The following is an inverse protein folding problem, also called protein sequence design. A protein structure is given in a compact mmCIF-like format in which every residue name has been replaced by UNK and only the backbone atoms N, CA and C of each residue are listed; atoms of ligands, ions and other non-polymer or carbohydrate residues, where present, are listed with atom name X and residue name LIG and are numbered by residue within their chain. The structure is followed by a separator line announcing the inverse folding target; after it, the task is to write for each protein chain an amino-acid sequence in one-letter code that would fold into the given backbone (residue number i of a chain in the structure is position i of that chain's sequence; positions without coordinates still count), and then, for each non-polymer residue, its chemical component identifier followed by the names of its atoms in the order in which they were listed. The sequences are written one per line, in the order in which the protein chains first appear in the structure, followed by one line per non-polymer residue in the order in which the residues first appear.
data_IF_870022479320
#
_entry.id   IF_870022479320
#
_cell.length_a   1.000
_cell.length_b   1.000
_cell.length_c   1.000
_cell.angle_alpha   90.00
_cell.angle_beta   90.00
_cell.angle_gamma   90.00
#
_symmetry.space_group_name_H-M   'P 1'
#
loop_
_entity.id
_entity.type
_entity.pdbx_description
1 polymer ?
#
# COMPACT_ATOMS: atom_id res chain seq x y z
N UNK A 1 -9.17 20.02 14.61
CA UNK A 1 -9.20 18.94 14.27
C UNK A 1 -9.60 18.42 12.80
N UNK A 2 -9.14 17.75 11.76
CA UNK A 2 -10.09 17.59 10.79
C UNK A 2 -11.44 16.35 10.93
N UNK A 3 -12.36 16.21 10.54
CA UNK A 3 -13.24 15.46 11.22
C UNK A 3 -13.55 14.43 9.50
N UNK A 4 -13.51 13.20 10.15
CA UNK A 4 -13.41 12.36 9.03
C UNK A 4 -14.78 11.61 8.75
N UNK A 5 -15.79 11.79 9.77
CA UNK A 5 -17.01 11.38 10.09
C UNK A 5 -17.91 11.84 8.70
N UNK A 6 -17.12 13.52 8.34
CA UNK A 6 -18.24 13.95 7.11
C UNK A 6 -17.52 13.20 6.04
N UNK A 7 -17.10 12.37 5.56
CA UNK A 7 -16.94 11.22 4.49
C UNK A 7 -17.48 10.18 4.49
N UNK A 8 -18.00 9.90 6.04
CA UNK A 8 -18.20 8.24 6.48
C UNK A 8 -19.89 8.19 5.62
N UNK A 9 -20.07 7.34 5.30
CA UNK A 9 -21.35 6.91 4.26
C UNK A 9 -21.77 5.55 5.35
N UNK A 10 -23.14 6.31 6.03
CA UNK A 10 -23.58 5.36 7.01
C UNK A 10 -24.64 4.19 6.20
N UNK A 11 -24.75 4.41 4.82
CA UNK A 11 -25.35 3.40 3.72
C UNK A 11 -24.20 2.51 3.35
N UNK A 12 -23.57 2.70 2.76
CA UNK A 12 -22.08 1.78 2.15
C UNK A 12 -21.74 1.62 3.42
N UNK A 13 -21.61 1.98 4.74
CA UNK A 13 -20.60 1.93 5.87
C UNK A 13 -19.06 2.14 5.04
N UNK A 14 -19.06 2.99 4.35
CA UNK A 14 -17.65 3.53 3.79
C UNK A 14 -17.50 4.82 3.76
N UNK A 15 -15.90 4.64 3.53
CA UNK A 15 -15.61 6.18 3.07
C UNK A 15 -15.68 6.93 2.01
N UNK A 16 -16.52 7.31 1.60
CA UNK A 16 -16.32 8.00 0.44
C UNK A 16 -14.58 9.29 -0.02
N UNK A 17 -14.94 8.83 -1.14
CA UNK A 17 -13.32 9.13 -1.61
C UNK A 17 -13.14 10.74 -1.70
N UNK A 18 -14.71 11.41 -1.54
CA UNK A 18 -14.09 13.14 -1.42
C UNK A 18 -15.52 13.33 -1.33
N UNK A 19 -15.51 15.06 -1.85
CA UNK A 19 -16.51 15.80 -1.53
C UNK A 19 -16.46 16.57 -2.88
N UNK A 20 -17.57 16.61 -3.57
CA UNK A 20 -17.67 18.18 -4.48
C UNK A 20 -18.29 19.05 -4.59
N UNK A 21 -17.36 20.43 -3.93
CA UNK A 21 -18.03 22.05 -3.09
C UNK A 21 -19.03 21.99 -4.20
N UNK A 22 -18.53 21.95 -5.45
CA UNK A 22 -19.47 23.00 -6.56
C UNK A 22 -20.64 22.02 -6.74
N UNK A 23 -20.97 20.84 -6.52
CA UNK A 23 -22.21 20.32 -6.25
C UNK A 23 -22.70 19.89 -5.60
N UNK A 24 -22.42 20.48 -4.02
CA UNK A 24 -22.79 20.19 -2.89
C UNK A 24 -23.06 18.42 -2.77
N UNK A 25 -22.81 17.36 -2.55
CA UNK A 25 -22.48 16.29 -2.86
C UNK A 25 -21.19 15.51 -2.68
N UNK A 26 -21.14 14.25 -1.88
CA UNK A 26 -20.05 13.59 -2.09
C UNK A 26 -20.09 12.61 -3.08
N UNK A 27 -18.16 12.19 -3.18
CA UNK A 27 -18.33 11.22 -4.07
C UNK A 27 -18.91 10.10 -4.37
N UNK A 28 -19.55 9.76 -5.82
CA UNK A 28 -19.76 8.57 -6.04
C UNK A 28 -18.96 6.70 -5.86
N UNK A 29 -17.76 7.55 -5.48
CA UNK A 29 -16.87 6.39 -4.94
C UNK A 29 -16.54 6.36 -3.74
N UNK A 30 -15.67 4.89 -3.15
CA UNK A 30 -16.03 4.85 -1.51
C UNK A 30 -14.72 4.04 -1.68
N UNK A 31 -13.70 4.22 -0.34
CA UNK A 31 -12.24 3.56 -0.31
C UNK A 31 -12.95 2.35 0.24
N UNK A 32 -13.29 1.26 -0.50
CA UNK A 32 -13.61 -0.04 -0.22
C UNK A 32 -12.81 -1.23 -0.02
N UNK A 33 -11.59 -0.65 -0.49
CA UNK A 33 -10.68 -2.13 -0.57
C UNK A 33 -9.70 -2.34 0.24
N UNK A 34 -9.79 -3.37 1.35
CA UNK A 34 -9.32 -3.36 2.79
C UNK A 34 -7.52 -3.04 2.88
N UNK A 35 -6.90 -3.47 1.50
CA UNK A 35 -5.43 -3.75 1.23
C UNK A 35 -4.43 -2.57 0.73
N UNK A 36 -5.46 -1.32 1.03
CA UNK A 36 -4.89 0.12 -0.01
C UNK A 36 -4.29 1.15 1.00
N UNK A 37 -3.55 1.73 0.80
CA UNK A 37 -2.91 2.88 1.38
C UNK A 37 -4.02 3.81 2.19
N UNK A 38 -5.41 4.20 2.06
CA UNK A 38 -6.29 4.36 2.25
C UNK A 38 -6.81 3.85 3.64
N UNK A 39 -6.62 2.89 4.03
CA UNK A 39 -7.06 2.16 5.42
C UNK A 39 -6.70 2.75 6.50
N UNK A 40 -5.58 3.50 6.31
CA UNK A 40 -4.61 4.45 7.27
C UNK A 40 -6.21 5.33 7.78
N UNK A 41 -6.56 6.00 7.08
CA UNK A 41 -7.81 7.32 7.18
C UNK A 41 -9.09 6.67 7.79
N UNK A 42 -9.36 5.37 7.12
CA UNK A 42 -10.57 4.50 8.02
C UNK A 42 -9.76 4.35 9.75
N UNK A 43 -8.62 3.64 9.61
CA UNK A 43 -7.74 3.38 11.35
C UNK A 43 -8.61 4.63 12.29
N UNK A 44 -7.81 6.23 11.62
CA UNK A 44 -7.93 7.30 12.42
C UNK A 44 -9.44 7.55 12.70
N UNK A 45 -10.16 7.41 11.21
CA UNK A 45 -11.66 7.88 11.65
C UNK A 45 -12.02 7.28 13.14
N UNK A 46 -12.35 5.55 12.71
CA UNK A 46 -12.56 4.64 14.16
C UNK A 46 -12.08 4.86 15.53
N UNK A 47 -10.73 5.71 15.08
CA UNK A 47 -9.97 5.88 16.52
C UNK A 47 -10.34 7.09 16.98
N UNK A 48 -11.20 7.56 16.53
CA UNK A 48 -11.28 9.55 16.96
C UNK A 48 -13.25 8.82 16.90
N UNK A 49 -13.66 7.62 16.81
CA UNK A 49 -14.83 7.56 17.10
C UNK A 49 -16.15 8.27 15.91
N UNK A 50 -15.35 8.92 14.91
CA UNK A 50 -16.14 9.27 13.58
C UNK A 50 -16.23 8.80 12.65
N UNK A 51 -16.36 7.11 12.75
CA UNK A 51 -16.42 6.20 12.15
C UNK A 51 -17.01 4.90 12.92
N UNK A 52 -17.75 3.68 12.87
CA UNK A 52 -17.72 2.80 13.55
C UNK A 52 -16.95 1.53 13.34
N UNK A 53 -16.71 0.40 13.92
CA UNK A 53 -15.48 -0.04 13.86
C UNK A 53 -15.82 -1.56 12.70
N UNK A 54 -16.99 -1.34 12.33
CA UNK A 54 -18.04 -2.20 11.57
C UNK A 54 -17.30 -1.74 10.12
N UNK A 55 -16.87 -0.40 10.03
CA UNK A 55 -16.31 0.11 8.84
C UNK A 55 -15.13 -0.94 8.39
N UNK A 56 -14.27 -1.04 9.22
CA UNK A 56 -13.18 -2.26 8.81
C UNK A 56 -12.95 -3.27 8.17
N UNK A 57 -14.09 -4.10 8.64
CA UNK A 57 -14.42 -5.56 8.16
C UNK A 57 -15.95 -4.93 7.03
N UNK A 58 -16.33 -3.95 6.25
CA UNK A 58 -16.93 -3.53 5.28
C UNK A 58 -16.28 -3.64 4.72
N UNK A 59 -15.06 -3.27 4.42
CA UNK A 59 -13.90 -3.18 3.25
C UNK A 59 -13.51 -4.60 2.50
N UNK A 60 -13.81 -4.48 1.71
CA UNK A 60 -13.64 -6.02 0.06
C UNK A 60 -11.81 -6.30 0.71
N UNK A 61 -11.67 -7.67 1.16
CA UNK A 61 -10.27 -8.10 1.12
C UNK A 61 -9.97 -8.74 -0.64
N UNK A 62 -11.35 -9.37 -1.36
CA UNK A 62 -11.41 -10.07 -2.47
C UNK A 62 -12.68 -9.22 -3.07
N UNK A 63 -13.23 -9.60 -4.29
CA UNK A 63 -14.49 -9.63 -4.51
C UNK A 63 -14.82 -10.36 -5.19
N UNK A 64 -16.32 -11.27 -6.17
CA UNK A 64 -16.79 -12.43 -5.64
C UNK A 64 -16.11 -13.13 -7.08
N UNK A 65 -16.00 -14.32 -7.01
CA UNK A 65 -15.59 -15.26 -8.03
C UNK A 65 -15.90 -15.08 -9.51
N UNK A 66 -17.48 -14.70 -9.23
CA UNK A 66 -18.15 -14.21 -10.80
C UNK A 66 -17.53 -13.25 -11.36
N UNK A 67 -17.02 -12.18 -11.03
CA UNK A 67 -16.22 -10.93 -11.23
C UNK A 67 -15.09 -11.13 -12.30
N UNK A 68 -15.36 -11.36 -12.98
CA UNK A 68 -13.86 -11.84 -14.05
C UNK A 68 -13.27 -10.57 -14.69
N UNK A 69 -13.64 -9.23 -14.36
CA UNK A 69 -13.00 -8.36 -14.70
C UNK A 69 -11.62 -8.03 -13.61
N UNK A 70 -12.00 -8.81 -12.56
CA UNK A 70 -10.35 -9.37 -11.91
C UNK A 70 -9.27 -9.73 -12.16
N UNK A 71 -8.04 -9.27 -11.63
CA UNK A 71 -6.55 -10.02 -12.14
C UNK A 71 -6.37 -11.54 -11.64
N UNK A 72 -6.95 -11.86 -11.04
CA UNK A 72 -6.54 -13.24 -10.25
C UNK A 72 -8.09 -13.78 -9.81
N UNK A 73 -8.29 -15.16 -9.90
CA UNK A 73 -9.48 -15.57 -9.03
C UNK A 73 -9.27 -15.92 -7.65
N UNK A 74 -10.14 -15.14 -7.02
CA UNK A 74 -10.62 -15.20 -6.02
C UNK A 74 -10.27 -16.89 -5.05
N UNK A 75 -9.57 -17.23 -3.67
CA UNK A 75 -9.93 -18.52 -3.19
C UNK A 75 -10.50 -17.96 -1.55
N UNK A 76 -11.31 -19.53 -1.21
CA UNK A 76 -11.56 -19.20 0.29
C UNK A 76 -12.84 -18.22 0.43
N UNK A 77 -13.80 -17.52 -0.45
CA UNK A 77 -14.59 -16.75 -0.16
C UNK A 77 -15.49 -16.98 0.53
N UNK A 78 -15.33 -16.38 2.11
CA UNK A 78 -16.72 -17.28 2.69
C UNK A 78 -16.60 -16.18 3.88
N UNK A 79 -17.98 -16.45 4.44
CA UNK A 79 -18.14 -15.23 5.32
C UNK A 79 -17.14 -16.17 7.11
N UNK A 80 -16.69 -15.01 7.50
CA UNK A 80 -16.26 -14.90 8.54
C UNK A 80 -16.35 -14.39 10.00
N UNK A 81 -16.02 -14.75 10.82
CA UNK A 81 -16.54 -13.87 12.20
C UNK A 81 -15.35 -13.97 13.57
N UNK A 82 -15.34 -12.88 13.73
CA UNK A 82 -14.49 -13.12 15.41
C UNK A 82 -14.47 -11.30 15.62
N UNK A 83 -14.35 -11.72 17.08
CA UNK A 83 -14.46 -10.13 18.04
C UNK A 83 -15.75 -9.36 17.79
N UNK A 84 -16.95 -10.05 17.56
CA UNK A 84 -18.39 -9.26 17.53
C UNK A 84 -18.67 -9.16 16.23
N UNK A 85 -17.19 -8.75 15.34
CA UNK A 85 -17.62 -8.41 13.60
C UNK A 85 -18.02 -9.55 12.86
N UNK A 86 -18.62 -9.38 11.36
CA UNK A 86 -18.63 -10.58 10.10
C UNK A 86 -17.94 -9.76 9.31
N UNK A 87 -17.04 -10.58 8.30
CA UNK A 87 -16.98 -10.22 7.08
C UNK A 87 -16.73 -10.80 6.12
N UNK A 88 -16.78 -10.65 4.66
CA UNK A 88 -15.92 -11.78 3.10
C UNK A 88 -14.80 -12.11 3.33
N UNK A 89 -14.25 -12.69 4.06
CA UNK A 89 -12.86 -13.31 3.82
C UNK A 89 -12.85 -13.92 2.25
N UNK A 90 -11.17 -13.69 1.96
CA UNK A 90 -11.04 -14.47 0.64
C UNK A 90 -9.21 -13.91 0.34
N UNK A 91 -8.25 -14.28 -0.29
CA UNK A 91 -7.46 -14.00 -0.80
C UNK A 91 -6.80 -14.36 -2.41
N UNK A 92 -6.22 -14.27 -2.56
CA UNK A 92 -5.56 -14.93 -4.20
C UNK A 92 -4.08 -15.02 -3.88
N UNK A 93 -4.39 -16.73 -4.61
CA UNK A 93 -2.73 -17.32 -4.88
C UNK A 93 -2.10 -17.27 -5.76
N UNK A 94 -0.68 -16.96 -5.87
CA UNK A 94 0.17 -16.71 -6.73
C UNK A 94 1.72 -17.62 -6.53
N UNK A 95 2.08 -18.34 -7.35
CA UNK A 95 3.44 -18.65 -7.32
C UNK A 95 3.01 -20.08 -5.90
N UNK A 96 3.66 -19.32 -5.14
CA UNK A 96 4.10 -20.25 -3.46
C UNK A 96 2.96 -19.66 -2.71
N UNK A 97 2.59 -18.21 -2.62
CA UNK A 97 2.16 -17.88 -1.89
C UNK A 97 0.46 -17.35 -1.68
N UNK A 98 -0.61 -17.22 -0.83
CA UNK A 98 -1.45 -16.43 -0.30
C UNK A 98 -1.40 -15.20 -0.22
N UNK A 99 -2.25 -14.18 -0.09
CA UNK A 99 -1.87 -13.18 -0.15
C UNK A 99 -3.37 -12.42 -0.24
N UNK A 100 -4.03 -11.27 0.54
CA UNK A 100 -4.97 -10.25 0.08
C UNK A 100 -4.37 -9.22 -1.02
N UNK A 101 -5.23 -9.59 -2.28
CA UNK A 101 -4.57 -8.33 -2.80
C UNK A 101 -4.91 -6.67 -2.69
N UNK A 102 -4.04 -5.96 -3.23
CA UNK A 102 -4.39 -4.45 -3.12
C UNK A 102 -5.41 -4.08 -4.53
N UNK A 103 -5.51 -2.78 -4.58
CA UNK A 103 -6.43 -2.35 -5.74
C UNK A 103 -5.47 -2.69 -7.31
N UNK A 104 -4.41 -1.68 -6.96
CA UNK A 104 -3.44 -1.82 -8.34
C UNK A 104 -2.14 -2.68 -8.33
N UNK A 105 -1.83 -3.75 -6.99
CA UNK A 105 -0.70 -4.16 -6.82
C UNK A 105 0.55 -3.52 -6.91
N UNK A 106 0.45 -2.34 -6.66
CA UNK A 106 1.86 -1.20 -6.16
C UNK A 106 2.36 -1.65 -5.18
N UNK A 107 3.70 -1.48 -4.93
CA UNK A 107 4.25 -1.24 -2.92
C UNK A 107 3.88 -0.23 -2.57
N UNK A 108 3.39 0.74 -3.11
CA UNK A 108 2.80 1.90 -2.58
C UNK A 108 1.20 1.54 -1.15
N UNK A 109 0.28 1.06 -2.21
CA UNK A 109 -0.71 0.65 -1.93
C UNK A 109 -0.69 -0.14 -0.25
N UNK A 110 0.36 -1.08 -0.88
CA UNK A 110 0.74 -2.61 0.68
C UNK A 110 1.10 -1.69 1.52
N UNK A 111 2.44 -0.80 1.44
CA UNK A 111 3.85 -0.42 2.24
C UNK A 111 3.96 1.25 2.99
N UNK A 112 3.02 1.64 2.13
CA UNK A 112 2.88 3.35 2.72
C UNK A 112 2.39 3.25 4.36
N UNK A 113 1.27 2.59 4.49
CA UNK A 113 0.42 3.01 5.79
C UNK A 113 1.72 2.21 6.69
N UNK A 114 2.49 1.11 6.16
CA UNK A 114 3.88 0.86 7.54
C UNK A 114 4.68 2.14 7.86
N UNK A 115 4.57 3.52 7.40
CA UNK A 115 5.31 4.57 7.45
C UNK A 115 4.86 5.02 8.64
N UNK A 116 3.77 4.87 9.11
CA UNK A 116 3.37 5.08 10.77
C UNK A 116 2.65 3.82 11.33
N UNK A 117 1.93 2.78 10.68
CA UNK A 117 1.90 1.87 11.67
C UNK A 117 2.55 0.70 11.40
N UNK A 118 3.00 0.17 12.20
CA UNK A 118 4.02 -0.97 12.49
C UNK A 118 2.66 -2.29 12.41
N UNK A 119 2.73 -2.65 11.05
CA UNK A 119 1.79 -3.27 10.95
C UNK A 119 2.69 -4.94 10.71
N UNK A 120 4.35 -4.88 11.30
CA UNK A 120 4.55 -6.29 11.68
C UNK A 120 4.61 -6.40 12.98
N UNK A 121 4.21 -5.23 13.59
CA UNK A 121 4.46 -5.62 15.39
C UNK A 121 3.06 -5.62 15.70
N UNK A 122 1.85 -5.50 15.22
CA UNK A 122 0.67 -4.78 15.79
C UNK A 122 -0.32 -6.18 14.51
N UNK A 123 -0.08 -6.47 13.82
CA UNK A 123 -0.45 -7.54 12.82
C UNK A 123 0.36 -8.60 12.34
N UNK A 124 0.37 -9.13 12.79
CA UNK A 124 2.10 -10.32 12.67
C UNK A 124 1.35 -11.33 11.55
N UNK A 125 0.19 -11.97 11.74
CA UNK A 125 -0.85 -12.60 11.33
C UNK A 125 -1.68 -12.30 10.06
N UNK A 126 -1.30 -11.13 9.56
CA UNK A 126 -2.34 -10.76 8.84
C UNK A 126 -1.66 -9.45 7.69
N UNK A 127 -2.03 -8.10 7.94
CA UNK A 127 -1.33 -6.96 7.23
C UNK A 127 -0.09 -7.31 7.08
N UNK A 128 0.78 -7.41 8.25
CA UNK A 128 1.95 -7.67 8.17
C UNK A 128 2.58 -8.43 8.08
N UNK A 129 1.95 -10.05 7.57
CA UNK A 129 2.69 -11.23 6.71
C UNK A 129 2.36 -10.72 5.14
N UNK A 130 1.20 -10.34 5.20
CA UNK A 130 0.62 -9.65 4.02
C UNK A 130 1.28 -9.20 2.93
N UNK A 131 2.11 -7.88 3.60
CA UNK A 131 3.41 -6.91 3.40
C UNK A 131 4.37 -7.67 3.04
N UNK A 132 4.62 -8.36 4.06
CA UNK A 132 6.33 -9.61 4.03
C UNK A 132 6.01 -10.33 2.45
N UNK A 133 5.00 -10.93 2.26
CA UNK A 133 4.46 -11.75 0.69
C UNK A 133 4.71 -10.60 -0.32
N UNK A 134 3.76 -9.76 0.26
CA UNK A 134 3.57 -8.38 -1.17
C UNK A 134 5.24 -7.91 -1.61
N UNK A 135 6.00 -7.83 -0.82
CA UNK A 135 7.13 -7.38 -1.07
C UNK A 135 8.41 -8.80 -1.58
N UNK A 136 7.96 -9.35 -1.46
CA UNK A 136 8.84 -10.86 -1.71
C UNK A 136 8.70 -11.06 -3.48
N UNK A 137 6.85 -11.01 -3.13
CA UNK A 137 7.11 -11.71 -4.60
C UNK A 137 6.94 -10.33 -5.51
N UNK A 138 6.84 -9.16 -5.23
CA UNK A 138 7.32 -7.92 -5.46
C UNK A 138 9.00 -7.49 -6.48
N UNK A 139 9.44 -8.11 -5.65
CA UNK A 139 11.20 -8.70 -6.22
C UNK A 139 10.99 -9.66 -6.83
N UNK A 140 10.61 -10.70 -6.59
CA UNK A 140 10.80 -12.26 -7.41
C UNK A 140 10.05 -11.89 -8.92
N UNK A 141 9.34 -11.41 -9.27
CA UNK A 141 8.47 -10.94 -10.30
C UNK A 141 9.83 -9.86 -10.81
N UNK A 142 10.04 -8.87 -10.27
CA UNK A 142 10.79 -7.86 -11.04
C UNK A 142 12.02 -8.55 -11.70
N UNK A 143 12.78 -9.61 -10.41
CA UNK A 143 13.98 -9.93 -10.52
C UNK A 143 13.97 -11.26 -11.72
N UNK A 144 13.46 -12.30 -11.12
CA UNK A 144 13.42 -13.42 -11.97
C UNK A 144 12.18 -13.41 -13.15
N UNK A 145 10.85 -12.66 -13.69
CA UNK A 145 10.21 -12.94 -14.45
C UNK A 145 10.49 -12.51 -15.60
N UNK A 146 10.64 -11.06 -14.91
CA UNK A 146 10.87 -9.72 -16.27
C UNK A 146 12.93 -9.21 -16.34
N UNK A 147 13.68 -10.30 -15.86
CA UNK A 147 14.83 -9.75 -15.45
C UNK A 147 15.56 -8.38 -15.58
N UNK A 148 14.95 -7.40 -14.98
CA UNK A 148 14.91 -6.03 -14.32
C UNK A 148 16.12 -6.34 -13.56
N UNK A 149 17.26 -5.21 -13.28
CA UNK A 149 18.34 -5.15 -12.50
C UNK A 149 18.23 -4.91 -11.06
N UNK A 150 16.96 -3.94 -10.91
CA UNK A 150 16.09 -3.14 -9.85
C UNK A 150 14.80 -3.74 -10.25
N UNK A 151 14.28 -3.17 -8.48
CA UNK A 151 12.60 -3.33 -8.48
C UNK A 151 11.96 -2.58 -7.97
N UNK A 152 10.71 -2.55 -7.59
CA UNK A 152 10.30 -1.06 -6.88
C UNK A 152 9.03 -1.09 -7.46
N UNK A 153 7.93 -0.98 -8.23
CA UNK A 153 7.18 -0.41 -8.61
C UNK A 153 5.87 0.22 -8.44
N UNK A 154 5.74 0.67 -8.73
CA UNK A 154 4.50 1.92 -8.20
C UNK A 154 4.19 2.98 -8.93
N UNK A 155 3.34 4.03 -8.53
CA UNK A 155 2.83 5.08 -9.14
C UNK A 155 3.74 5.94 -8.73
N UNK A 156 4.22 6.33 -10.17
CA UNK A 156 5.57 7.81 -10.08
C UNK A 156 5.51 8.56 -11.95
N UNK A 157 6.65 9.42 -11.96
CA UNK A 157 7.19 10.47 -12.82
C UNK A 157 7.44 9.24 -13.48
N UNK A 158 6.97 9.28 -15.52
CA UNK A 158 7.03 8.67 -16.40
C UNK A 158 9.01 9.39 -16.74
N UNK A 159 10.10 7.98 -17.16
CA UNK A 159 11.13 8.78 -17.81
C UNK A 159 11.02 8.60 -18.65
N UNK A 160 11.58 9.50 -19.33
CA UNK A 160 11.09 10.02 -21.20
C UNK A 160 11.11 11.55 -21.08
N UNK A 161 11.03 12.41 -22.30
CA UNK A 161 11.23 13.59 -22.30
C UNK A 161 9.57 14.53 -22.06
N UNK A 162 8.67 13.77 -22.24
CA UNK A 162 7.31 14.03 -21.26
C UNK A 162 7.40 13.51 -19.98
N UNK A 163 7.52 13.97 -19.14
CA UNK A 163 7.06 13.98 -17.88
C UNK A 163 5.88 13.90 -17.51
N UNK A 164 5.04 12.44 -17.18
CA UNK A 164 3.82 11.91 -16.87
C UNK A 164 3.52 11.60 -15.75
N UNK A 165 2.49 11.06 -15.25
CA UNK A 165 2.27 10.23 -13.79
C UNK A 165 1.29 9.61 -14.32
N UNK A 166 2.08 7.89 -13.69
CA UNK A 166 0.95 6.99 -14.76
C UNK A 166 1.30 5.85 -13.09
N UNK A 167 0.39 4.73 -13.51
CA UNK A 167 0.41 3.37 -12.25
C UNK A 167 1.16 2.85 -12.81
N UNK A 168 1.88 2.17 -11.73
CA UNK A 168 2.95 0.70 -12.42
C UNK A 168 2.73 0.20 -10.80
N UNK A 169 2.68 -2.11 -11.69
CA UNK A 169 2.18 -2.49 -10.36
C UNK A 169 2.38 -4.09 -10.96
N UNK A 170 1.93 -4.70 -10.43
CA UNK A 170 2.14 -6.36 -10.42
C UNK A 170 0.65 -6.31 -10.76
N UNK A 171 0.04 -6.83 -12.06
CA UNK A 171 -1.08 -7.18 -12.18
C UNK A 171 -1.99 -8.07 -11.20
N UNK A 172 -1.04 -9.42 -11.26
CA UNK A 172 -1.74 -10.40 -10.52
C UNK A 172 -2.08 -9.91 -8.87
N UNK A 173 -1.04 -8.68 -8.27
CA UNK A 173 -1.18 -8.84 -6.99
C UNK A 173 -2.26 -7.55 -6.70
N UNK A 174 -3.21 -6.89 -7.70
CA UNK A 174 -3.81 -5.64 -7.51
C UNK A 174 -5.40 -6.63 -8.01
N UNK A 175 -6.43 -6.74 -7.35
CA UNK A 175 -7.52 -6.58 -7.88
C UNK A 175 -8.08 -5.94 -9.38
N UNK A 176 -7.69 -4.88 -9.37
CA UNK A 176 -7.56 -3.91 -11.05
C UNK A 176 -6.79 -4.59 -11.40
N UNK A 177 -5.28 -4.25 -10.93
CA UNK A 177 -4.11 -4.74 -11.31
C UNK A 177 -3.58 -3.74 -12.35
N UNK A 178 -2.56 -2.91 -12.02
CA UNK A 178 -1.62 -2.18 -13.00
C UNK A 178 -0.36 -2.68 -13.59
N UNK A 179 -0.01 -2.60 -14.33
CA UNK A 179 1.16 -2.63 -15.47
C UNK A 179 2.10 -2.57 -14.58
N UNK A 180 2.93 -3.11 -15.20
CA UNK A 180 4.98 -3.42 -14.97
C UNK A 180 5.19 -2.45 -15.82
N UNK A 181 6.36 -2.16 -15.17
CA UNK A 181 7.43 -1.24 -15.77
C UNK A 181 8.33 0.20 -15.53
N UNK A 182 8.08 0.81 -14.93
CA UNK A 182 8.80 1.51 -14.37
C UNK A 182 8.91 1.44 -12.93
N UNK A 183 10.29 1.45 -12.81
CA UNK A 183 10.40 1.17 -11.15
C UNK A 183 11.13 2.61 -10.51
N UNK A 184 10.71 2.97 -9.47
CA UNK A 184 10.39 4.20 -8.53
C UNK A 184 11.28 4.08 -7.06
N UNK A 185 11.83 5.02 -6.75
CA UNK A 185 13.00 4.92 -5.50
C UNK A 185 12.09 4.62 -4.07
N UNK A 186 11.10 5.12 -4.28
CA UNK A 186 10.38 5.47 -2.98
C UNK A 186 9.52 3.80 -2.46
N UNK A 187 9.02 3.21 -3.77
CA UNK A 187 8.76 1.79 -3.11
C UNK A 187 10.13 0.98 -2.64
N UNK A 188 11.09 1.21 -3.20
CA UNK A 188 12.58 0.65 -2.76
C UNK A 188 12.38 0.79 -1.50
N UNK A 189 12.18 1.82 -1.06
CA UNK A 189 12.62 2.60 0.57
C UNK A 189 11.87 2.15 1.28
N UNK A 190 10.23 2.16 0.91
CA UNK A 190 8.97 1.25 1.63
C UNK A 190 9.51 0.38 1.66
N UNK A 191 10.00 -0.96 1.23
CA UNK A 191 10.22 -2.26 1.47
C UNK A 191 11.48 -2.37 2.66
N UNK A 192 12.08 -1.01 2.65
CA UNK A 192 13.17 -1.33 4.36
C UNK A 192 12.55 -1.83 5.06
N UNK A 193 11.55 -1.98 5.49
CA UNK A 193 10.50 -2.34 6.61
C UNK A 193 10.22 -3.37 6.88
N UNK A 194 10.22 -4.18 5.39
CA UNK A 194 9.63 -5.94 5.55
C UNK A 194 10.88 -6.61 4.83
N UNK A 195 11.87 -6.24 3.86
CA UNK A 195 13.10 -6.90 3.65
C UNK A 195 14.21 -5.85 3.41
N UNK A 196 14.85 -5.00 4.54
CA UNK A 196 15.63 -3.80 4.64
C UNK A 196 17.03 -4.44 3.83
N UNK A 197 17.23 -5.97 3.61
CA UNK A 197 18.74 -5.97 3.40
C UNK A 197 18.73 -5.97 1.50
N UNK A 198 17.35 -6.59 0.71
CA UNK A 198 17.44 -6.45 -0.43
C UNK A 198 17.02 -5.04 -1.21
N UNK A 199 15.73 -4.69 -0.49
CA UNK A 199 16.13 -2.82 -0.59
C UNK A 199 16.92 -2.05 -0.80
N UNK A 200 17.91 -2.19 0.66
CA UNK A 200 18.90 -1.91 0.34
C UNK A 200 20.07 -1.67 -0.38
N UNK A 201 20.00 -3.00 -1.32
CA UNK A 201 20.65 -3.19 -2.18
C UNK A 201 20.57 -2.55 -3.45
N UNK A 202 19.10 -2.65 -3.89
CA UNK A 202 18.25 -2.31 -4.43
C UNK A 202 18.46 -0.36 -4.53
N UNK A 203 18.35 -0.07 -3.71
CA UNK A 203 18.62 1.83 -3.52
C UNK A 203 19.98 2.02 -3.97
N UNK A 204 21.11 1.15 -3.63
CA UNK A 204 22.09 1.42 -3.83
C UNK A 204 22.33 1.15 -5.26
N UNK A 205 21.55 0.24 -5.88
CA UNK A 205 21.66 -0.04 -7.47
C UNK A 205 21.41 1.21 -8.17
N UNK A 206 20.18 1.91 -7.40
CA UNK A 206 19.01 2.94 -8.05
C UNK A 206 20.18 4.23 -8.25
N UNK A 207 20.82 4.35 -7.11
CA UNK A 207 21.89 5.49 -7.12
C UNK A 207 22.64 5.10 -7.62
N UNK A 208 23.82 4.15 -7.96
CA UNK A 208 25.39 3.98 -8.44
C UNK A 208 25.23 3.34 -9.80
N UNK A 209 24.25 2.18 -10.13
CA UNK A 209 24.50 1.51 -11.27
C UNK A 209 23.58 2.29 -12.50
N UNK A 210 22.33 3.23 -11.82
CA UNK A 210 21.30 3.45 -12.76
C UNK A 210 21.69 5.57 -12.74
N UNK A 211 22.76 5.66 -11.74
CA UNK A 211 22.95 7.29 -11.28
C UNK A 211 22.24 8.32 -11.16
N UNK A 212 20.65 7.50 -10.40
CA UNK A 212 19.63 8.21 -10.09
C UNK A 212 19.81 9.32 -8.73
N UNK A 213 20.41 9.52 -8.57
CA UNK A 213 21.11 10.32 -7.40
C UNK A 213 21.07 12.06 -7.89
N UNK A 214 20.48 13.01 -6.95
CA UNK A 214 20.99 14.26 -7.25
C UNK A 214 20.87 14.73 -5.67
N UNK A 215 20.73 16.32 -6.19
CA UNK A 215 20.73 17.19 -5.17
C UNK A 215 19.58 16.99 -3.46
N UNK A 216 18.51 16.58 -4.11
CA UNK A 216 17.47 16.26 -2.61
C UNK A 216 17.77 14.85 -2.82
N UNK A 217 18.58 13.61 -3.22
CA UNK A 217 18.25 11.99 -2.77
C UNK A 217 18.38 11.70 -4.19
N UNK A 218 17.55 10.19 -4.07
CA UNK A 218 17.04 9.74 -5.40
C UNK A 218 15.94 10.17 -6.30
N UNK A 219 16.39 10.38 -7.60
CA UNK A 219 15.29 10.82 -8.44
C UNK A 219 13.96 9.74 -8.53
N UNK A 220 12.76 10.49 -8.77
CA UNK A 220 11.61 9.72 -8.68
C UNK A 220 11.63 8.32 -9.05
N UNK A 221 11.79 7.75 -10.54
CA UNK A 221 11.99 6.85 -11.00
C UNK A 221 13.19 6.34 -11.92
N UNK A 222 12.73 5.40 -12.51
CA UNK A 222 13.85 4.65 -14.03
C UNK A 222 12.83 3.85 -14.71
N UNK A 223 13.19 3.83 -16.03
CA UNK A 223 13.23 2.58 -16.52
C UNK A 223 14.40 1.64 -16.86
N UNK A 224 13.72 0.13 -16.05
CA UNK A 224 14.66 -0.31 -15.86
C UNK A 224 15.50 -1.19 -16.79
N UNK A 225 15.14 -1.18 -17.99
CA UNK A 225 15.38 -1.75 -19.40
C UNK A 225 16.14 -0.71 -20.67
N UNK A 226 15.47 0.61 -20.38
CA UNK A 226 16.17 2.14 -21.10
C UNK A 226 17.42 2.38 -20.44
N UNK A 227 17.15 2.15 -19.08
CA UNK A 227 18.28 3.55 -18.13
C UNK A 227 17.81 4.82 -18.24
N UNK A 228 16.55 4.98 -18.98
CA UNK A 228 16.12 6.40 -18.62
C UNK A 228 15.71 6.54 -17.31
N UNK A 229 16.04 8.23 -16.49
CA UNK A 229 15.51 8.43 -15.61
C UNK A 229 14.52 9.51 -15.50
N UNK A 230 13.40 9.46 -14.75
CA UNK A 230 12.35 10.75 -14.43
C UNK A 230 13.06 11.39 -13.76
N UNK A 231 14.05 13.06 -14.11
CA UNK A 231 14.51 13.99 -13.31
C UNK A 231 13.74 14.86 -12.69
N UNK A 232 13.08 14.37 -11.57
CA UNK A 232 12.16 15.11 -11.15
C UNK A 232 11.89 14.78 -9.50
N UNK A 233 11.56 15.37 -8.47
CA UNK A 233 10.94 15.08 -7.49
C UNK A 233 9.47 15.05 -7.01
N UNK A 234 9.39 14.11 -6.48
CA UNK A 234 7.70 14.34 -5.71
C UNK A 234 7.87 14.49 -4.40
N UNK A 235 7.16 15.27 -4.35
CA UNK A 235 7.25 15.64 -2.61
C UNK A 235 6.99 14.65 -1.70
N UNK A 236 5.55 14.03 -2.07
CA UNK A 236 4.96 12.96 -1.58
C UNK A 236 6.00 11.76 -1.63
N UNK A 237 6.54 11.84 -2.93
CA UNK A 237 7.71 10.37 -2.60
C UNK A 237 8.87 10.48 -1.56
N UNK A 238 9.43 11.73 -1.81
CA UNK A 238 10.65 12.13 -1.09
C UNK A 238 10.01 11.95 0.34
N UNK A 239 9.18 12.25 1.08
CA UNK A 239 9.08 12.63 2.34
C UNK A 239 8.52 10.74 2.81
N UNK A 240 7.98 9.49 1.77
CA UNK A 240 7.71 8.17 1.65
C UNK A 240 9.53 7.66 2.18
N UNK A 241 10.26 8.29 1.28
CA UNK A 241 11.68 7.61 1.67
C UNK A 241 12.23 8.24 2.48
N UNK A 242 12.19 9.62 3.01
CA UNK A 242 12.17 9.89 4.28
C UNK A 242 12.16 9.30 5.82
N UNK A 243 10.82 9.23 5.67
CA UNK A 243 9.86 8.52 7.00
C UNK A 243 10.55 7.15 7.06
N UNK A 244 10.27 6.11 5.65
CA UNK A 244 11.06 5.04 5.83
C UNK A 244 12.51 4.43 6.38
N UNK A 245 13.31 5.75 5.63
CA UNK A 245 14.50 5.56 6.32
C UNK A 245 14.74 5.70 7.95
N UNK A 246 13.81 6.82 8.55
CA UNK A 246 13.61 7.18 9.97
C UNK A 246 13.82 5.93 10.81
N UNK A 247 12.76 5.32 9.98
CA UNK A 247 11.81 4.24 11.00
C UNK A 247 12.96 2.98 10.63
N UNK A 248 13.58 2.98 9.44
CA UNK A 248 14.91 1.77 9.17
C UNK A 248 15.72 1.93 10.79
N UNK A 249 16.28 3.13 10.05
CA UNK A 249 17.84 4.04 11.45
C UNK A 249 17.45 4.45 12.39
N UNK A 250 16.40 4.86 12.96
CA UNK A 250 15.95 5.53 14.83
C UNK A 250 15.23 4.16 14.94
N UNK A 251 14.88 3.06 15.13
CA UNK A 251 14.30 2.34 15.76
C UNK A 251 12.61 2.48 15.65
N UNK A 252 12.33 2.13 14.61
CA UNK A 252 10.47 2.51 14.73
C UNK A 252 10.31 3.71 14.72
N UNK A 253 10.89 4.58 15.15
CA UNK A 253 10.64 6.36 15.82
C UNK A 253 9.69 6.52 15.17
N UNK A 254 9.27 6.79 14.10
CA UNK A 254 7.43 7.62 13.91
C UNK A 254 6.31 6.17 14.15
N UNK A 255 6.67 5.26 13.81
CA UNK A 255 5.67 4.14 13.88
C UNK A 255 5.38 4.12 15.48
N UNK A 256 6.34 4.22 16.39
CA UNK A 256 6.56 4.45 17.92
C UNK A 256 5.49 5.45 18.03
N UNK A 257 5.72 6.31 17.40
CA UNK A 257 5.06 7.94 17.74
C UNK A 257 3.46 7.94 17.82
N UNK A 258 3.56 7.19 16.40
CA UNK A 258 2.03 7.32 15.75
C UNK A 258 0.86 5.98 17.00
N UNK A 259 1.93 5.00 17.17
CA UNK A 259 1.68 4.45 18.24
C UNK A 259 0.58 4.49 19.73
N UNK A 260 1.66 5.53 19.94
CA UNK A 260 2.03 6.28 21.07
C UNK A 260 0.70 7.20 21.36
N UNK A 261 -0.08 7.46 20.41
CA UNK A 261 -1.69 8.36 19.98
C UNK A 261 -2.44 7.91 21.00
N UNK A 262 -3.23 8.13 21.83
CA UNK A 262 -4.48 7.65 22.11
C UNK A 262 -5.57 7.05 21.96
N UNK A 263 -5.62 8.00 20.41
CA UNK A 263 -6.61 7.68 19.30
C UNK A 263 -6.40 6.35 18.36
N UNK A 264 -4.99 5.88 18.28
CA UNK A 264 -4.60 4.83 18.24
C UNK A 264 -4.85 3.70 19.29
N UNK A 265 -4.24 4.00 20.09
CA UNK A 265 -4.18 2.93 21.35
C UNK A 265 -5.75 2.45 21.21
N UNK A 266 -6.53 2.89 20.77
CA UNK A 266 -7.61 2.84 20.90
C UNK A 266 -8.50 1.89 19.86
N UNK A 267 -7.58 1.75 18.81
CA UNK A 267 -8.15 1.04 17.79
C UNK A 267 -6.74 0.01 17.10
N UNK A 268 -5.41 0.02 17.76
CA UNK A 268 -4.45 -1.00 17.49
C UNK A 268 -4.84 -2.48 18.15
N UNK A 269 -5.82 -2.94 18.79
CA UNK A 269 -6.35 -4.04 19.07
C UNK A 269 -7.50 -4.36 17.96
N UNK A 270 -7.77 -3.76 17.10
CA UNK A 270 -8.62 -4.19 15.59
C UNK A 270 -8.21 -4.79 14.92
N UNK A 271 -6.53 -4.54 14.80
CA UNK A 271 -5.77 -5.13 13.94
C UNK A 271 -5.52 -6.23 14.09
N UNK A 272 -5.90 -6.99 15.22
CA UNK A 272 -5.37 -8.39 15.75
C UNK A 272 -7.02 -9.26 15.81
N UNK A 273 -8.14 -8.84 15.23
CA UNK A 273 -9.29 -9.92 14.58
C UNK A 273 -9.18 -10.92 14.04
N UNK A 274 -8.86 -10.08 12.87
CA UNK A 274 -8.56 -10.86 11.60
C UNK A 274 -7.33 -11.33 11.51
N UNK A 275 -7.20 -12.56 10.91
CA UNK A 275 -5.96 -13.21 10.20
C UNK A 275 -6.27 -14.20 9.10
N UNK A 276 -5.15 -13.52 8.21
CA UNK A 276 -5.21 -14.12 6.78
C UNK A 276 -3.32 -13.94 6.09
#
# INVERSE_FOLDING_TARGET
QGNYGFFFDPAEQLMSHGYYINLGLRSAYHYGVFYAESRLGSLIAIGKGEAPREHWFRMSRTFAPEMDWQSGKPVGVEPRSAGGFTWTAGHYHWRDKDFVPSWGGSLFEALMPMLVLDELQHAPNSLGQNAKVHTELHRRHALEDLGYPVWGMSPSSTPGGNASYMEYGIKMMGIAGYKPGVVTAHAAALALMTEPAEATKNLRKLATEFKAYGDFGLYDAVNPVSREISWSYLCLNQAMILVALANHLADHAVQKHFAADPIVQHVLPLLKIEQF
#
